data_IF_846682534232
#
_entry.id   IF_846682534232
#
_cell.length_a   1.000
_cell.length_b   1.000
_cell.length_c   1.000
_cell.angle_alpha   90.00
_cell.angle_beta   90.00
_cell.angle_gamma   90.00
#
_symmetry.space_group_name_H-M   'P 1'
#
loop_
_entity.id
_entity.type
_entity.pdbx_description
1 polymer ?
#
# COMPACT_ATOMS: atom_id res chain seq x y z
N UNK A 1 -12.17 8.97 16.80
CA UNK A 1 -12.69 8.48 17.91
C UNK A 1 -10.98 8.18 18.78
N UNK A 2 -10.49 7.58 20.27
CA UNK A 2 -9.67 8.16 20.49
C UNK A 2 -8.93 6.87 20.45
N UNK A 3 -7.82 6.41 19.48
CA UNK A 3 -6.94 5.00 18.77
C UNK A 3 -6.00 5.32 20.02
N UNK A 4 -5.72 4.41 20.78
CA UNK A 4 -4.35 3.75 21.75
C UNK A 4 -3.32 3.43 20.66
N UNK A 5 -2.21 4.12 20.81
CA UNK A 5 -1.16 3.70 20.09
C UNK A 5 -0.58 2.45 20.37
N UNK A 6 -0.89 1.77 21.48
CA UNK A 6 -0.69 0.33 21.22
C UNK A 6 -1.83 -1.04 21.34
N UNK A 7 -2.57 -0.05 20.48
CA UNK A 7 -3.11 -0.92 19.57
C UNK A 7 -2.85 -1.58 18.58
N UNK A 8 -2.89 -2.55 18.39
CA UNK A 8 -2.04 -3.88 17.30
C UNK A 8 -2.21 -3.60 15.75
N UNK A 9 -4.16 -2.76 15.92
CA UNK A 9 -4.58 -2.52 14.33
C UNK A 9 -4.58 -0.18 14.62
N UNK A 10 -3.57 0.36 15.05
CA UNK A 10 -3.65 1.90 15.56
C UNK A 10 -3.64 2.25 14.29
N UNK A 11 -2.94 2.11 12.91
CA UNK A 11 -2.84 2.74 12.16
C UNK A 11 -3.94 2.66 11.02
N UNK A 12 -4.03 1.40 10.67
CA UNK A 12 -5.45 1.02 9.92
C UNK A 12 -6.63 1.49 10.20
N UNK A 13 -6.95 1.86 12.01
CA UNK A 13 -8.11 2.50 12.35
C UNK A 13 -7.91 3.97 11.92
N UNK A 14 -6.79 4.46 12.22
CA UNK A 14 -6.58 5.63 11.67
C UNK A 14 -6.46 6.57 9.94
N UNK A 15 -6.29 5.34 9.66
CA UNK A 15 -6.31 5.47 7.94
C UNK A 15 -8.07 5.70 7.58
N UNK A 16 -8.56 4.80 8.30
CA UNK A 16 -10.48 4.45 8.11
C UNK A 16 -10.65 6.13 8.75
N UNK A 17 -10.45 6.75 9.84
CA UNK A 17 -10.79 7.77 10.27
C UNK A 17 -10.66 9.03 9.14
N UNK A 18 -9.45 9.01 8.52
CA UNK A 18 -9.02 9.98 7.82
C UNK A 18 -9.52 10.05 6.74
N UNK A 19 -10.36 9.19 5.99
CA UNK A 19 -10.90 8.93 4.81
C UNK A 19 -12.87 9.25 5.23
N UNK A 20 -13.02 8.16 6.51
CA UNK A 20 -14.06 9.07 6.67
C UNK A 20 -14.03 10.60 6.97
N UNK A 21 -12.90 11.41 7.57
CA UNK A 21 -13.06 12.80 8.10
C UNK A 21 -13.12 13.52 6.20
N UNK A 22 -12.48 12.88 5.37
CA UNK A 22 -12.34 12.97 4.09
C UNK A 22 -13.35 12.93 3.01
N UNK A 23 -14.49 11.89 3.38
CA UNK A 23 -15.80 12.02 2.67
C UNK A 23 -16.85 12.92 3.68
N UNK A 24 -16.77 12.93 4.73
CA UNK A 24 -17.41 14.20 5.38
C UNK A 24 -17.65 15.66 4.61
N UNK A 25 -16.01 15.67 4.46
CA UNK A 25 -15.05 17.37 3.61
C UNK A 25 -15.18 17.35 2.05
N UNK A 26 -16.26 16.16 1.30
CA UNK A 26 -16.58 16.00 0.11
C UNK A 26 -15.26 16.09 -0.66
N UNK A 27 -14.13 15.56 0.05
CA UNK A 27 -12.72 15.01 -0.57
C UNK A 27 -12.72 13.87 -1.35
N UNK A 28 -13.43 12.65 -0.39
CA UNK A 28 -13.59 11.38 -0.66
C UNK A 28 -15.10 11.44 -1.78
N UNK A 29 -14.86 10.32 -2.51
CA UNK A 29 -16.27 10.04 -2.90
C UNK A 29 -17.00 8.52 -2.16
N UNK A 30 -18.01 8.26 -1.84
CA UNK A 30 -18.40 6.78 -1.26
C UNK A 30 -17.97 5.70 -1.81
N UNK A 31 -17.91 5.38 -3.28
CA UNK A 31 -16.66 4.65 -3.60
C UNK A 31 -15.48 4.74 -3.44
N UNK A 32 -14.81 5.44 -2.89
CA UNK A 32 -13.38 5.44 -2.47
C UNK A 32 -13.55 4.95 -1.24
N UNK A 33 -14.44 5.08 -0.28
CA UNK A 33 -14.46 4.23 0.91
C UNK A 33 -14.40 2.62 0.76
N UNK A 34 -15.38 2.33 -0.29
CA UNK A 34 -15.44 0.94 -1.03
C UNK A 34 -13.97 0.46 -1.30
N UNK A 35 -13.30 1.28 -2.05
CA UNK A 35 -12.22 1.20 -3.02
C UNK A 35 -11.03 0.94 -1.41
N UNK A 36 -10.97 1.60 -0.84
CA UNK A 36 -10.02 1.38 0.56
C UNK A 36 -10.11 -0.08 1.29
N UNK A 37 -11.30 -0.08 1.29
CA UNK A 37 -11.56 -1.70 1.80
C UNK A 37 -11.04 -3.04 1.09
N UNK A 38 -11.26 -2.50 -0.48
CA UNK A 38 -10.95 -3.51 -0.95
C UNK A 38 -9.43 -3.24 -1.05
N UNK A 39 -8.45 -2.26 -0.99
CA UNK A 39 -7.16 -1.73 -0.57
C UNK A 39 -6.80 -2.59 0.42
N UNK A 40 -7.36 -2.60 1.77
CA UNK A 40 -7.01 -3.49 2.78
C UNK A 40 -7.24 -5.06 2.89
N UNK A 41 -8.06 -5.23 2.30
CA UNK A 41 -8.06 -6.58 2.15
C UNK A 41 -6.63 -7.02 1.38
N UNK A 42 -6.11 -6.54 0.31
CA UNK A 42 -4.44 -7.00 -0.31
C UNK A 42 -3.99 -6.62 0.29
N UNK A 43 -3.93 -5.67 1.65
CA UNK A 43 -2.83 -5.28 2.45
C UNK A 43 -2.75 -6.09 3.19
N UNK A 44 -3.59 -6.85 3.90
CA UNK A 44 -3.33 -8.30 4.79
C UNK A 44 -2.81 -9.47 4.05
N UNK A 45 -3.47 -9.42 2.54
CA UNK A 45 -2.55 -10.53 1.98
C UNK A 45 -0.53 -10.11 1.85
N UNK A 46 -0.50 -9.15 1.40
CA UNK A 46 1.17 -8.93 1.33
C UNK A 46 1.55 -8.29 2.60
N UNK A 47 0.64 -8.18 4.05
CA UNK A 47 1.19 -8.66 5.08
C UNK A 47 1.73 -6.61 6.34
N UNK A 48 0.80 -6.16 5.37
CA UNK A 48 0.55 -4.94 5.92
C UNK A 48 2.25 -4.08 6.00
N UNK A 49 2.79 -4.59 4.95
CA UNK A 49 4.32 -3.75 4.97
C UNK A 49 4.94 -3.62 3.77
N UNK A 50 5.64 -2.41 3.30
CA UNK A 50 6.26 -2.84 2.03
C UNK A 50 7.19 -3.65 2.03
N UNK A 51 6.84 -4.05 0.85
CA UNK A 51 7.59 -5.57 0.33
C UNK A 51 8.80 -5.42 -0.76
N UNK A 52 9.74 -6.47 -0.56
CA UNK A 52 10.84 -5.77 -1.54
C UNK A 52 10.74 -5.78 -3.08
N UNK A 53 9.73 -6.81 -3.48
CA UNK A 53 8.77 -6.14 -5.11
C UNK A 53 8.21 -4.56 -5.41
N UNK A 54 7.83 -4.30 -4.15
CA UNK A 54 6.85 -2.44 -4.47
C UNK A 54 8.23 -1.60 -4.12
N UNK A 55 9.47 -1.91 -3.16
CA UNK A 55 10.56 -1.53 -2.76
C UNK A 55 11.24 -1.04 -4.04
N UNK A 56 11.41 -2.08 -5.04
CA UNK A 56 12.07 -1.98 -6.64
C UNK A 56 10.91 -1.47 -7.28
N UNK A 57 10.10 -1.35 -7.33
CA UNK A 57 9.05 -1.10 -8.08
C UNK A 57 8.98 0.83 -7.67
N UNK A 58 8.84 1.50 -6.46
CA UNK A 58 9.28 2.36 -6.16
C UNK A 58 10.48 3.41 -6.33
N UNK A 59 11.32 2.53 -6.56
CA UNK A 59 12.91 3.14 -6.75
C UNK A 59 12.84 3.40 -8.39
N UNK A 60 12.30 2.34 -9.26
CA UNK A 60 12.21 3.13 -10.60
C UNK A 60 11.28 3.98 -11.03
N UNK A 61 10.07 3.98 -10.37
CA UNK A 61 8.95 5.06 -10.48
C UNK A 61 9.95 6.09 -10.07
N UNK A 62 10.37 6.72 -8.82
CA UNK A 62 11.62 7.92 -8.37
C UNK A 62 12.26 8.09 -9.87
N UNK A 63 12.86 6.98 -10.27
CA UNK A 63 14.03 7.16 -11.49
C UNK A 63 13.46 7.57 -12.46
N UNK A 64 12.16 6.93 -12.88
CA UNK A 64 11.35 7.70 -14.13
C UNK A 64 10.67 9.47 -13.90
N UNK A 65 10.20 9.25 -12.88
CA UNK A 65 9.89 10.74 -12.23
C UNK A 65 10.94 11.90 -12.41
N UNK A 66 12.19 11.48 -12.31
CA UNK A 66 13.59 12.22 -12.36
C UNK A 66 14.19 12.78 -13.61
N UNK A 67 13.73 11.49 -14.47
CA UNK A 67 14.42 11.24 -15.95
C UNK A 67 13.34 12.09 -16.85
N UNK A 68 12.07 12.56 -16.59
CA UNK A 68 11.05 12.84 -17.05
C UNK A 68 11.03 13.90 -17.11
N UNK A 69 11.16 14.84 -18.58
CA UNK A 69 11.20 16.11 -18.76
C UNK A 69 9.51 17.25 -18.29
N UNK A 70 8.37 16.07 -18.01
CA UNK A 70 7.39 16.80 -17.73
C UNK A 70 6.29 16.28 -17.19
N UNK A 71 7.63 15.97 -15.32
CA UNK A 71 6.09 14.31 -14.83
C UNK A 71 5.27 15.02 -14.13
N UNK A 72 4.07 14.64 -14.00
CA UNK A 72 2.69 14.88 -13.30
C UNK A 72 2.38 13.59 -12.31
N UNK A 73 2.12 13.49 -11.06
CA UNK A 73 1.65 13.53 -10.09
C UNK A 73 -0.03 13.30 -10.36
N UNK A 74 -0.70 12.41 -10.71
CA UNK A 74 -2.04 12.22 -10.60
C UNK A 74 -2.34 12.08 -9.15
N UNK A 75 -3.41 12.65 -8.83
CA UNK A 75 -4.06 12.30 -7.24
C UNK A 75 -5.57 11.94 -7.96
N UNK A 76 -6.21 11.10 -6.44
CA UNK A 76 -7.57 10.95 -6.18
C UNK A 76 -8.30 11.74 -4.55
N UNK A 77 -9.56 11.16 -4.97
CA UNK A 77 -9.59 11.63 -3.25
C UNK A 77 -9.32 10.86 -1.65
N UNK A 78 -9.06 9.85 -2.34
CA UNK A 78 -8.79 8.89 -1.29
C UNK A 78 -6.88 9.33 -1.30
N UNK A 79 -5.96 9.18 -2.13
CA UNK A 79 -4.51 9.88 -2.10
C UNK A 79 -4.31 11.56 -1.28
N UNK A 80 -5.32 11.83 -1.66
CA UNK A 80 -4.91 13.77 -1.09
C UNK A 80 -5.67 13.62 0.33
N UNK A 81 -6.41 12.64 0.79
CA UNK A 81 -7.39 12.74 2.30
C UNK A 81 -6.20 12.02 2.97
N UNK A 82 -5.26 10.77 2.56
CA UNK A 82 -4.42 10.15 2.98
C UNK A 82 -2.59 10.56 3.65
N UNK A 83 -2.46 11.90 1.90
CA UNK A 83 -1.02 11.62 2.29
C UNK A 83 -0.67 13.08 1.46
N UNK A 84 -1.76 14.24 1.62
CA UNK A 84 -1.47 14.91 0.95
C UNK A 84 -0.08 15.85 1.13
N UNK A 85 0.88 15.49 2.35
CA UNK A 85 1.58 16.91 2.22
C UNK A 85 2.95 15.90 1.65
N UNK A 86 3.25 14.33 2.04
CA UNK A 86 4.04 13.55 0.96
C UNK A 86 3.61 13.79 -0.36
N UNK A 87 2.74 13.93 -1.16
CA UNK A 87 2.56 14.06 -2.61
C UNK A 87 2.75 14.90 -2.71
N UNK A 88 2.61 16.73 -2.28
CA UNK A 88 3.13 17.99 -2.57
C UNK A 88 4.86 17.89 -2.54
N UNK A 89 5.11 16.99 -1.31
CA UNK A 89 6.61 16.98 -1.02
C UNK A 89 7.72 16.11 -1.88
N UNK A 90 6.50 14.93 -2.60
CA UNK A 90 7.24 14.20 -3.58
C UNK A 90 7.05 15.06 -5.22
N UNK A 91 6.67 15.70 -5.24
CA UNK A 91 6.59 16.39 -6.24
C UNK A 91 7.14 17.64 -6.68
N UNK A 92 7.65 18.89 -5.35
CA UNK A 92 8.92 19.53 -5.34
C UNK A 92 10.03 18.36 -5.83
N UNK A 93 10.40 17.69 -4.87
CA UNK A 93 11.53 16.84 -5.21
C UNK A 93 11.83 16.39 -6.37
N UNK A 94 11.04 15.87 -7.39
CA UNK A 94 10.89 15.36 -8.75
C UNK A 94 10.72 16.26 -10.07
N UNK A 95 10.29 17.59 -9.60
CA UNK A 95 9.80 18.50 -10.30
C UNK A 95 8.84 18.46 -10.89
N UNK A 96 7.72 17.74 -10.24
CA UNK A 96 6.32 17.17 -10.72
C UNK A 96 5.48 18.25 -10.72
N UNK A 97 4.38 18.17 -11.51
CA UNK A 97 3.17 19.34 -11.46
C UNK A 97 2.59 17.94 -10.61
N UNK A 98 1.09 18.70 -10.23
CA UNK A 98 0.42 18.24 -9.15
C UNK A 98 -0.96 17.84 -10.47
N UNK A 99 -1.70 16.80 -10.56
CA UNK A 99 -3.47 17.21 -11.06
C UNK A 99 -4.15 16.36 -10.14
N UNK A 100 -5.36 16.88 -10.57
CA UNK A 100 -6.26 16.21 -9.97
C UNK A 100 -7.41 15.12 -11.28
N UNK A 101 -6.82 13.97 -11.83
CA UNK A 101 -7.26 13.40 -12.59
C UNK A 101 -7.55 11.45 -12.53
N UNK A 102 -8.00 10.98 -13.55
CA UNK A 102 -7.99 9.79 -13.53
C UNK A 102 -7.36 8.68 -14.89
N UNK A 103 -6.84 9.78 -15.70
CA UNK A 103 -6.55 9.44 -17.45
C UNK A 103 -5.10 9.33 -17.74
N UNK A 104 -4.42 7.71 -17.65
CA UNK A 104 -3.46 7.54 -17.88
C UNK A 104 -2.49 7.47 -17.43
N UNK A 105 -2.03 5.98 -16.61
CA UNK A 105 -0.85 5.77 -15.50
C UNK A 105 0.37 5.28 -15.90
N UNK A 106 1.36 5.81 -16.36
CA UNK A 106 2.44 4.93 -16.82
C UNK A 106 2.82 4.79 -15.72
N UNK A 107 2.88 5.06 -13.94
CA UNK A 107 2.93 4.52 -12.89
C UNK A 107 1.67 4.38 -12.51
N UNK A 108 1.98 3.45 -11.12
CA UNK A 108 0.55 3.16 -10.71
C UNK A 108 0.87 2.55 -9.14
N UNK A 109 0.24 3.21 -8.20
CA UNK A 109 0.19 2.54 -7.25
C UNK A 109 -0.94 2.30 -7.19
N UNK A 110 -1.20 0.70 -6.61
CA UNK A 110 -2.31 0.12 -6.45
C UNK A 110 -2.04 -1.30 -5.65
N UNK A 111 -2.75 -1.64 -4.42
CA UNK A 111 -2.54 -2.82 -3.01
C UNK A 111 -3.10 -4.25 -4.22
N UNK A 112 -4.11 -4.02 -5.22
CA UNK A 112 -4.48 -5.00 -5.67
C UNK A 112 -3.19 -5.27 -7.11
N UNK A 113 -2.35 -6.69 -7.17
CA UNK A 113 -2.01 -6.50 -8.45
C UNK A 113 -2.43 -7.24 -9.39
N UNK A 114 -3.86 -7.66 -9.59
CA UNK A 114 -4.95 -8.01 -10.63
C UNK A 114 -5.68 -7.25 -11.23
N UNK A 115 -5.60 -5.83 -10.12
CA UNK A 115 -6.06 -4.74 -11.12
C UNK A 115 -6.33 -4.24 -12.58
N UNK A 116 -7.36 -3.93 -13.14
CA UNK A 116 -6.94 -3.24 -14.60
C UNK A 116 -5.72 -2.32 -14.88
N UNK A 117 -5.75 -1.38 -13.61
CA UNK A 117 -4.98 -0.47 -13.84
C UNK A 117 -3.63 -0.92 -13.32
N UNK A 118 -3.21 -1.98 -12.77
CA UNK A 118 -1.91 -2.61 -12.56
C UNK A 118 -1.44 -3.33 -13.97
N UNK A 119 -2.06 -4.02 -14.25
CA UNK A 119 -1.51 -5.01 -15.35
C UNK A 119 -1.55 -3.82 -16.68
N UNK A 120 -1.98 -2.95 -16.85
CA UNK A 120 -1.69 -1.89 -18.32
C UNK A 120 -0.71 -0.51 -17.44
N UNK A 121 -0.64 -0.58 -16.44
CA UNK A 121 0.63 0.23 -16.24
C UNK A 121 1.79 0.19 -16.69
N UNK A 122 2.81 0.73 -16.79
CA UNK A 122 4.29 0.70 -17.56
C UNK A 122 4.90 0.39 -15.73
N UNK A 123 4.80 0.69 -14.80
CA UNK A 123 5.00 0.80 -13.60
C UNK A 123 4.25 0.24 -12.52
N UNK A 124 3.87 -1.20 -11.87
CA UNK A 124 2.91 -1.16 -10.75
C UNK A 124 3.72 -1.10 -9.30
N UNK A 125 3.63 -0.05 -8.72
CA UNK A 125 3.59 -0.49 -6.87
C UNK A 125 3.09 -1.22 -5.96
N UNK A 126 2.85 -2.08 -5.81
CA UNK A 126 1.89 -3.48 -4.87
C UNK A 126 2.21 -2.26 -3.58
N UNK A 127 1.56 -1.66 -3.38
CA UNK A 127 1.69 -1.28 -1.70
C UNK A 127 1.10 -0.42 -1.82
N UNK A 128 0.69 0.20 0.05
CA UNK A 128 -0.50 1.22 0.60
C UNK A 128 0.37 2.46 -0.31
N UNK A 129 -0.37 3.53 -0.77
CA UNK A 129 -0.13 4.57 -0.88
C UNK A 129 0.47 5.72 0.79
N UNK A 130 0.27 5.42 1.83
CA UNK A 130 0.54 5.22 2.87
C UNK A 130 1.74 5.07 3.27
N UNK A 131 2.29 3.82 2.90
CA UNK A 131 3.93 3.50 2.94
C UNK A 131 4.81 4.21 1.93
N UNK A 132 4.00 3.88 0.54
CA UNK A 132 4.97 4.22 -0.80
C UNK A 132 5.53 5.67 -1.21
N UNK A 133 4.66 6.49 -0.13
CA UNK A 133 4.92 7.91 -0.74
C UNK A 133 6.05 8.27 0.21
N UNK A 134 6.18 8.11 1.67
CA UNK A 134 7.75 8.23 2.19
C UNK A 134 8.21 8.08 1.80
N UNK A 135 8.45 6.26 1.45
CA UNK A 135 9.76 6.08 0.92
C UNK A 135 9.91 6.27 -0.22
N UNK A 136 9.03 6.92 -1.58
CA UNK A 136 9.25 7.63 -2.73
C UNK A 136 10.12 8.60 -2.15
N UNK A 137 9.75 9.70 -0.94
CA UNK A 137 10.51 10.30 -1.00
C UNK A 137 11.84 10.42 -0.72
N UNK A 138 12.01 9.62 0.43
CA UNK A 138 13.63 9.23 0.82
C UNK A 138 14.74 8.31 -0.41
N UNK A 139 13.74 8.24 -1.35
CA UNK A 139 14.26 7.69 -2.83
C UNK A 139 14.92 8.53 -3.45
N UNK A 140 13.58 9.64 -3.72
CA UNK A 140 13.88 10.79 -4.65
C UNK A 140 15.18 11.62 -3.92
N UNK A 141 15.10 12.15 -2.59
CA UNK A 141 16.34 12.29 -2.04
C UNK A 141 17.30 11.66 -2.21
N UNK A 142 17.88 10.56 -2.15
CA UNK A 142 18.76 9.96 -2.65
C UNK A 142 19.37 9.82 -3.95
N UNK A 143 18.49 9.82 -5.16
CA UNK A 143 18.44 9.04 -6.51
C UNK A 143 18.93 10.63 -7.13
N UNK A 144 18.15 11.78 -6.86
CA UNK A 144 18.67 12.77 -7.44
C UNK A 144 20.16 13.46 -7.33
N UNK A 145 20.91 13.02 -6.11
CA UNK A 145 22.37 12.76 -6.72
C UNK A 145 23.06 12.20 -7.42
N UNK A 146 22.41 11.00 -7.77
CA UNK A 146 22.90 10.55 -8.97
C UNK A 146 22.71 10.98 -10.48
N UNK A 147 24.01 10.57 -11.30
CA UNK A 147 23.62 11.07 -12.76
C UNK A 147 22.62 10.52 -13.19
N UNK A 148 22.68 11.14 -14.48
CA UNK A 148 20.86 10.54 -15.19
C UNK A 148 21.48 9.38 -16.17
N UNK A 149 22.79 8.87 -16.41
CA UNK A 149 23.30 7.23 -16.58
C UNK A 149 22.73 6.59 -16.10
N UNK A 150 22.95 6.36 -14.61
CA UNK A 150 22.42 5.73 -13.06
C UNK A 150 21.23 5.21 -13.32
N UNK A 151 19.93 6.55 -13.64
CA UNK A 151 18.92 6.03 -13.17
C UNK A 151 18.02 5.45 -14.48
N UNK A 152 19.28 5.87 -15.63
CA UNK A 152 18.49 5.32 -17.11
C UNK A 152 18.62 3.55 -16.79
N UNK A 153 20.11 3.28 -16.26
CA UNK A 153 20.28 1.86 -16.03
C UNK A 153 18.97 1.24 -14.82
N UNK A 154 18.76 1.90 -13.65
CA UNK A 154 17.43 1.15 -13.26
C UNK A 154 16.32 1.21 -13.45
N UNK A 155 15.98 1.85 -14.96
CA UNK A 155 14.75 1.40 -15.81
C UNK A 155 15.12 0.36 -16.88
N UNK A 156 16.36 0.35 -17.51
CA UNK A 156 16.47 -0.64 -18.23
C UNK A 156 16.43 -2.38 -17.57
N UNK A 157 16.55 -2.38 -16.49
CA UNK A 157 16.45 -3.55 -15.77
C UNK A 157 15.36 -4.27 -15.19
N UNK A 158 14.15 -2.83 -15.57
CA UNK A 158 12.91 -3.38 -15.11
C UNK A 158 12.11 -3.92 -15.90
N UNK A 159 11.36 -4.87 -15.26
CA UNK A 159 10.21 -5.67 -16.21
C UNK A 159 8.79 -6.17 -14.75
N UNK A 160 7.87 -4.72 -15.56
CA UNK A 160 6.63 -4.99 -14.76
C UNK A 160 5.83 -6.43 -14.34
N UNK A 161 5.83 -7.41 -15.60
CA UNK A 161 5.44 -8.41 -15.34
C UNK A 161 5.97 -9.19 -14.20
N UNK A 162 7.24 -8.91 -14.34
CA UNK A 162 8.07 -9.85 -13.35
C UNK A 162 7.82 -9.48 -12.10
N UNK A 163 7.78 -7.86 -11.86
CA UNK A 163 7.09 -7.83 -10.49
C UNK A 163 5.89 -7.89 -9.72
N UNK A 164 4.92 -7.63 -10.92
CA UNK A 164 3.57 -8.72 -10.32
C UNK A 164 3.52 -10.16 -10.16
N UNK A 165 4.38 -10.43 -11.10
CA UNK A 165 4.50 -12.06 -10.53
C UNK A 165 4.83 -12.40 -9.68
N UNK A 166 5.97 -11.42 -8.77
CA UNK A 166 6.67 -11.88 -7.73
C UNK A 166 5.66 -11.28 -6.32
N UNK A 167 4.93 -10.31 -6.54
CA UNK A 167 3.81 -9.64 -5.53
C UNK A 167 2.65 -11.43 -5.10
N UNK A 168 2.18 -11.71 -6.72
CA UNK A 168 1.30 -12.73 -6.63
C UNK A 168 1.96 -13.98 -6.15
N UNK A 169 3.24 -14.21 -6.25
CA UNK A 169 4.02 -15.80 -5.72
C UNK A 169 4.08 -15.05 -4.27
N UNK A 170 4.55 -13.89 -3.45
CA UNK A 170 4.54 -13.56 -2.00
C UNK A 170 3.37 -13.59 -1.31
N UNK A 171 1.82 -13.06 -1.98
CA UNK A 171 0.70 -13.85 -1.69
C UNK A 171 0.54 -15.08 -1.40
N UNK A 172 0.66 -15.96 -2.50
CA UNK A 172 0.33 -17.42 -2.38
C UNK A 172 1.43 -17.90 -1.69
N UNK A 173 2.32 -18.05 -1.42
CA UNK A 173 3.07 -18.24 -0.12
C UNK A 173 2.99 -17.73 1.35
N UNK A 174 2.20 -16.44 1.47
CA UNK A 174 1.67 -16.26 2.74
C UNK A 174 0.54 -17.15 2.98
N UNK A 175 -0.39 -17.25 1.70
CA UNK A 175 -1.88 -18.03 2.48
C UNK A 175 -1.35 -19.34 2.79
N UNK A 176 -0.54 -20.30 1.90
CA UNK A 176 -0.12 -21.76 1.95
C UNK A 176 0.51 -21.38 3.40
N UNK A 177 1.42 -20.44 4.06
CA UNK A 177 1.76 -20.34 5.39
C UNK A 177 0.44 -20.00 6.21
N UNK A 178 -0.22 -19.36 6.50
CA UNK A 178 -1.66 -18.85 7.05
C UNK A 178 -2.32 -20.57 6.66
N UNK A 179 -2.18 -20.84 5.96
CA UNK A 179 -3.46 -22.19 6.32
C UNK A 179 -2.75 -23.26 7.33
N UNK A 180 -1.34 -23.21 7.10
CA UNK A 180 -0.56 -24.46 7.98
C UNK A 180 -0.60 -24.50 9.45
N UNK A 181 -0.09 -22.67 9.92
CA UNK A 181 0.10 -22.38 10.92
C UNK A 181 -0.78 -22.18 11.61
N UNK A 182 -1.03 -22.16 12.56
CA UNK A 182 -2.35 -22.27 13.87
C UNK A 182 -2.28 -20.04 14.04
N UNK A 183 -2.63 -19.58 12.62
CA UNK A 183 -3.45 -18.52 12.74
C UNK A 183 -4.38 -17.82 13.26
N UNK A 184 -5.21 -18.41 12.93
CA UNK A 184 -7.01 -18.15 13.43
C UNK A 184 -6.91 -18.66 14.87
N UNK A 185 -6.37 -17.56 15.77
CA UNK A 185 -7.52 -17.35 16.95
C UNK A 185 -7.31 -18.56 18.03
N UNK A 186 -8.00 -18.77 19.38
CA UNK A 186 -8.18 -19.91 19.86
C UNK A 186 -9.67 -20.40 18.92
N UNK A 187 -9.68 -21.81 17.80
CA UNK A 187 -10.20 -22.37 17.67
C UNK A 187 -10.42 -23.02 19.00
N UNK A 188 -12.34 -23.24 19.82
CA UNK A 188 -12.71 -24.20 20.49
C UNK A 188 -12.23 -25.74 19.98
N UNK A 189 -11.07 -26.01 20.34
CA UNK A 189 -10.48 -27.27 19.91
C UNK A 189 -10.77 -28.04 20.69
N UNK A 190 -11.21 -29.48 20.22
CA UNK A 190 -11.08 -30.42 21.38
C UNK A 190 -10.52 -30.22 23.03
N UNK A 191 -9.38 -30.08 22.70
CA UNK A 191 -8.56 -29.77 23.43
C UNK A 191 -9.37 -28.76 24.77
N UNK A 192 -9.20 -27.17 24.28
CA UNK A 192 -9.87 -26.45 24.63
C UNK A 192 -11.55 -26.37 25.48
N UNK A 193 -12.55 -27.36 24.19
CA UNK A 193 -13.25 -27.94 25.03
C UNK A 193 -13.40 -28.70 26.48
N UNK A 194 -12.00 -29.74 26.41
CA UNK A 194 -11.93 -30.96 27.60
C UNK A 194 -11.08 -29.55 28.53
N UNK A 195 -10.22 -29.09 28.51
CA UNK A 195 -9.95 -27.92 30.06
C UNK A 195 -11.27 -26.87 30.57
N UNK A 196 -11.99 -26.65 29.78
CA UNK A 196 -13.26 -26.07 29.74
C UNK A 196 -14.48 -27.10 30.98
N UNK A 197 -14.13 -28.17 30.59
CA UNK A 197 -15.10 -29.45 31.19
C UNK A 197 -14.17 -29.42 32.49
N UNK A 198 -12.71 -29.66 32.90
CA UNK A 198 -12.28 -29.66 33.95
C UNK A 198 -12.29 -28.62 34.89
N UNK A 199 -12.38 -27.45 34.68
CA UNK A 199 -12.20 -26.21 35.04
C UNK A 199 -13.98 -25.50 34.62
N UNK A 200 -14.82 -25.79 35.70
CA UNK A 200 -16.32 -24.94 35.39
C UNK A 200 -15.75 -23.88 35.99
N UNK A 201 -15.51 -22.65 35.36
CA UNK A 201 -15.16 -20.91 35.74
C UNK A 201 -16.15 -20.88 35.75
N UNK A 202 -17.01 -20.74 36.92
CA UNK A 202 -18.59 -19.83 37.38
C UNK A 202 -18.35 -18.89 36.94
N UNK A 203 -19.03 -18.36 35.40
CA UNK A 203 -19.42 -17.51 35.28
C UNK A 203 -20.31 -16.76 36.77
N UNK A 204 -20.08 -15.77 37.59
CA UNK A 204 -20.44 -14.70 38.56
C UNK A 204 -21.31 -13.77 37.67
N UNK A 205 -22.61 -13.58 37.72
CA UNK A 205 -23.82 -12.72 37.48
C UNK A 205 -23.80 -11.57 37.54
#
# INVERSE_FOLDING_TARGET
MHIPNNHPRAESLRIREKLVEGFRKGVVVPEGLIAHGRGECFDYLIGEKTQPFAFKAEKVAVALLLLSNHPIISVNGNCVALCPTEIVKLAYLTGSKVEVNLFQNVIAIDLNPFSRTAIWASITIVDNVVRAFPNMIKLAKNLKKENKETLKKILETYDNDKILKEAVKFINQRLVRLGHEKVFGFSLTEEVLQLAKLNPVRLKG
#
